data_IF_347794278403
#
_entry.id   IF_347794278403
#
_cell.length_a   1.000
_cell.length_b   1.000
_cell.length_c   1.000
_cell.angle_alpha   90.00
_cell.angle_beta   90.00
_cell.angle_gamma   90.00
#
_symmetry.space_group_name_H-M   'P 1'
#
loop_
_entity.id
_entity.type
_entity.pdbx_description
1 polymer ?
#
# COMPACT_ATOMS: atom_id res chain seq x y z
N UNK A 1 -43.02 -17.14 29.30
CA UNK A 1 -42.56 -17.12 27.67
C UNK A 1 -43.09 -16.06 26.77
N UNK A 2 -44.63 -15.77 26.77
CA UNK A 2 -45.17 -14.36 26.22
C UNK A 2 -44.50 -13.00 25.90
N UNK A 3 -44.10 -12.75 27.61
CA UNK A 3 -43.12 -11.43 27.45
C UNK A 3 -41.94 -11.78 26.53
N UNK A 4 -41.19 -12.78 26.74
CA UNK A 4 -39.83 -12.68 26.20
C UNK A 4 -39.90 -12.47 24.49
N UNK A 5 -40.64 -13.92 24.23
CA UNK A 5 -40.98 -13.61 22.73
C UNK A 5 -41.67 -12.27 22.60
N UNK A 6 -42.31 -11.31 22.80
CA UNK A 6 -42.71 -10.07 22.66
C UNK A 6 -41.15 -9.08 22.75
N UNK A 7 -40.56 -9.29 23.58
CA UNK A 7 -38.90 -8.09 23.70
C UNK A 7 -37.80 -8.38 22.85
N UNK A 8 -38.28 -10.36 22.28
CA UNK A 8 -37.43 -10.23 21.08
C UNK A 8 -37.80 -10.01 19.70
N UNK A 9 -39.10 -9.14 19.44
CA UNK A 9 -39.86 -8.85 18.57
C UNK A 9 -39.43 -7.23 18.37
N UNK A 10 -39.23 -7.02 19.45
CA UNK A 10 -39.48 -5.71 19.68
C UNK A 10 -38.02 -5.05 19.40
N UNK A 11 -36.93 -6.21 19.75
CA UNK A 11 -35.57 -6.11 19.47
C UNK A 11 -34.98 -5.94 17.86
N UNK A 12 -35.96 -7.58 17.00
CA UNK A 12 -35.60 -7.80 15.75
C UNK A 12 -36.01 -6.39 15.35
N UNK A 13 -37.44 -5.70 15.41
CA UNK A 13 -37.75 -4.82 14.69
C UNK A 13 -37.07 -3.42 14.79
N UNK A 14 -36.82 -3.05 15.95
CA UNK A 14 -35.52 -2.04 16.40
C UNK A 14 -34.44 -1.94 15.76
N UNK A 15 -33.35 -3.69 15.30
CA UNK A 15 -32.40 -3.72 14.56
C UNK A 15 -32.59 -3.66 13.06
N UNK A 16 -34.28 -4.58 12.91
CA UNK A 16 -34.69 -3.67 11.25
C UNK A 16 -34.64 -2.49 10.75
N UNK A 17 -34.94 -1.25 11.93
CA UNK A 17 -35.24 -0.36 11.51
C UNK A 17 -34.01 0.16 11.57
N UNK A 18 -33.04 0.31 12.19
CA UNK A 18 -31.55 0.65 12.36
C UNK A 18 -30.82 0.49 11.04
N UNK A 19 -30.86 -0.51 10.67
CA UNK A 19 -30.75 -1.39 9.43
C UNK A 19 -30.90 -0.48 7.71
N UNK A 20 -32.41 -0.04 8.33
CA UNK A 20 -33.35 0.58 7.19
C UNK A 20 -32.99 2.41 7.29
N UNK A 21 -32.36 2.44 8.20
CA UNK A 21 -31.76 4.37 8.61
C UNK A 21 -30.50 4.41 8.25
N UNK A 22 -29.56 3.19 8.13
CA UNK A 22 -28.14 3.40 8.19
C UNK A 22 -28.07 4.00 6.55
N UNK A 23 -27.44 5.53 6.14
CA UNK A 23 -27.14 5.57 5.20
C UNK A 23 -25.43 5.38 4.78
N UNK A 24 -25.17 5.01 3.37
CA UNK A 24 -23.97 4.68 3.66
C UNK A 24 -22.91 5.60 4.24
N UNK A 25 -21.95 4.50 4.79
CA UNK A 25 -20.71 5.13 5.17
C UNK A 25 -19.71 6.24 4.46
N UNK A 26 -19.86 7.27 4.60
CA UNK A 26 -19.10 8.60 3.89
C UNK A 26 -17.61 8.50 4.84
N UNK A 27 -16.46 8.28 4.24
CA UNK A 27 -15.23 8.68 4.89
C UNK A 27 -15.43 10.22 5.12
N UNK A 28 -14.79 10.82 6.40
CA UNK A 28 -14.56 12.63 6.29
C UNK A 28 -13.47 12.56 5.26
N UNK A 29 -13.62 14.20 4.77
CA UNK A 29 -12.54 14.19 3.31
C UNK A 29 -11.29 14.80 4.53
N UNK A 30 -10.30 14.38 3.47
CA UNK A 30 -9.13 14.50 3.99
C UNK A 30 -8.37 15.21 3.19
N UNK A 31 -7.85 16.49 3.47
CA UNK A 31 -6.63 17.39 2.88
C UNK A 31 -5.37 17.17 3.03
N UNK A 32 -4.97 16.86 1.50
CA UNK A 32 -3.69 17.13 1.00
C UNK A 32 -3.09 18.07 0.75
N UNK A 33 -2.38 18.76 1.60
CA UNK A 33 -1.05 19.82 1.46
C UNK A 33 -0.54 19.58 0.34
N UNK A 34 -0.46 19.60 -1.41
CA UNK A 34 0.66 19.93 -1.92
C UNK A 34 1.86 20.70 -1.81
N UNK A 35 2.70 20.38 -2.22
CA UNK A 35 4.32 21.14 -2.24
C UNK A 35 4.55 21.47 -0.44
N UNK A 36 4.30 20.03 0.72
CA UNK A 36 4.87 20.36 1.61
C UNK A 36 5.42 18.61 2.12
N UNK A 37 6.25 18.58 2.80
CA UNK A 37 6.96 17.29 2.82
C UNK A 37 5.92 16.63 3.67
N UNK A 38 5.61 14.77 2.86
CA UNK A 38 4.75 13.81 3.51
C UNK A 38 5.51 13.25 4.69
N UNK A 39 5.00 12.83 5.40
CA UNK A 39 5.78 12.18 6.91
C UNK A 39 4.77 11.32 7.00
N UNK A 40 5.18 9.63 7.64
CA UNK A 40 4.72 8.60 7.55
C UNK A 40 4.32 8.90 9.68
N UNK A 41 3.42 8.14 9.85
CA UNK A 41 2.91 8.15 11.18
C UNK A 41 4.19 7.80 12.38
N UNK A 42 5.01 7.96 12.28
CA UNK A 42 6.52 7.67 13.20
C UNK A 42 7.10 9.03 12.55
N UNK A 43 6.76 10.03 11.97
CA UNK A 43 7.25 11.47 11.88
C UNK A 43 8.52 11.52 10.70
N UNK A 44 8.90 10.51 9.98
CA UNK A 44 9.93 10.16 9.08
C UNK A 44 9.31 10.85 7.82
N UNK A 45 10.12 11.25 6.62
CA UNK A 45 10.16 11.23 5.52
C UNK A 45 9.06 10.01 5.00
N UNK A 46 8.18 10.23 3.62
CA UNK A 46 7.80 9.13 3.31
C UNK A 46 8.80 9.05 1.87
N UNK A 47 9.35 7.95 1.52
CA UNK A 47 10.11 7.30 0.39
C UNK A 47 9.57 6.30 -0.50
N UNK A 48 8.19 7.11 -1.26
CA UNK A 48 7.62 6.23 -2.22
C UNK A 48 7.37 7.36 -3.49
N UNK A 49 8.61 7.54 -3.75
CA UNK A 49 8.89 8.18 -5.33
C UNK A 49 8.24 7.17 -6.34
N UNK A 50 8.07 8.16 -7.78
CA UNK A 50 7.51 6.91 -8.81
C UNK A 50 6.99 6.05 -8.49
N UNK A 51 6.06 6.16 -7.87
CA UNK A 51 5.35 4.39 -7.08
C UNK A 51 4.00 4.29 -7.65
N UNK A 52 3.04 3.42 -7.20
CA UNK A 52 1.89 3.07 -7.31
C UNK A 52 0.91 2.88 -5.88
N UNK A 53 -0.10 2.78 -5.84
CA UNK A 53 -1.07 2.47 -4.77
C UNK A 53 -1.95 0.97 -4.87
N UNK A 54 -2.06 -0.05 -4.66
CA UNK A 54 -3.34 -1.01 -4.46
C UNK A 54 -4.06 -1.22 -3.15
N UNK A 55 -5.18 -1.56 -3.51
CA UNK A 55 -5.94 -1.62 -2.36
C UNK A 55 -6.16 -2.88 -2.12
N UNK A 56 -5.36 -3.39 -0.30
CA UNK A 56 -6.01 -4.92 0.21
C UNK A 56 -6.83 -4.92 1.26
N UNK A 57 -7.40 -5.58 1.06
CA UNK A 57 -8.80 -5.60 2.51
C UNK A 57 -8.83 -4.03 2.86
N UNK A 58 -8.46 -3.75 4.35
CA UNK A 58 -9.45 -2.37 4.49
C UNK A 58 -8.15 -1.28 4.43
N UNK A 59 -6.86 -1.81 4.16
CA UNK A 59 -6.01 -0.69 3.41
C UNK A 59 -5.80 -0.30 1.94
N UNK A 60 -4.90 0.87 1.76
CA UNK A 60 -4.30 0.64 0.48
C UNK A 60 -2.73 0.81 1.18
N UNK A 61 -2.09 0.60 0.23
CA UNK A 61 -0.73 -0.02 0.10
C UNK A 61 0.02 0.58 -1.00
N UNK A 62 1.07 1.97 -0.53
CA UNK A 62 2.10 2.95 -1.14
C UNK A 62 3.11 2.31 -1.61
N UNK A 63 3.44 1.62 -2.72
CA UNK A 63 4.61 1.54 -2.94
C UNK A 63 5.84 2.59 -3.83
N UNK A 64 7.26 2.55 -3.30
CA UNK A 64 7.88 3.55 -4.49
C UNK A 64 9.75 3.57 -3.82
N UNK A 65 10.48 3.72 -5.18
CA UNK A 65 11.58 4.00 -4.68
C UNK A 65 12.22 4.66 -3.75
N UNK A 66 12.92 4.42 -2.75
CA UNK A 66 14.36 5.01 -2.17
C UNK A 66 15.71 4.77 -2.30
N UNK A 67 16.38 5.91 -2.60
CA UNK A 67 17.90 5.87 -3.37
C UNK A 67 18.75 6.55 -2.13
N UNK A 68 20.28 5.70 -2.52
CA UNK A 68 21.62 6.27 -1.96
C UNK A 68 21.50 7.98 -2.03
N UNK A 69 22.29 8.07 -1.59
CA UNK A 69 23.00 9.67 -1.89
C UNK A 69 23.05 9.66 -3.20
N UNK A 70 24.10 8.61 -3.48
CA UNK A 70 24.83 8.85 -5.00
C UNK A 70 23.50 8.14 -6.28
N UNK A 71 22.43 8.48 -6.43
CA UNK A 71 21.51 7.50 -6.55
C UNK A 71 21.36 6.49 -7.09
N UNK A 72 22.04 5.59 -6.76
CA UNK A 72 21.86 3.81 -6.41
C UNK A 72 20.33 3.57 -6.03
N UNK A 73 20.02 2.07 -6.37
CA UNK A 73 18.90 1.82 -5.86
C UNK A 73 19.62 1.32 -4.13
N UNK A 74 18.42 1.77 -3.17
CA UNK A 74 18.46 1.38 -2.22
C UNK A 74 17.13 0.70 -1.63
N UNK A 75 16.14 0.93 -1.30
CA UNK A 75 14.69 -0.07 -1.10
C UNK A 75 13.43 0.19 -2.35
N UNK A 76 12.81 -0.38 -2.29
CA UNK A 76 11.17 0.06 -2.49
C UNK A 76 10.30 -0.10 -1.33
N UNK A 77 10.17 0.97 -0.62
CA UNK A 77 9.98 1.32 0.24
C UNK A 77 8.12 0.82 0.81
N UNK A 78 7.12 -0.09 1.23
CA UNK A 78 5.80 -0.09 1.49
C UNK A 78 5.63 0.38 2.69
N UNK A 79 4.24 1.66 2.50
CA UNK A 79 3.84 2.09 3.36
C UNK A 79 2.26 1.45 3.55
N UNK A 80 1.14 2.12 4.14
CA UNK A 80 -0.39 1.64 4.59
C UNK A 80 -1.23 2.72 4.91
N UNK A 81 -1.99 2.87 4.53
CA UNK A 81 -3.05 3.64 4.96
C UNK A 81 -4.51 3.21 4.89
N UNK A 82 -5.83 3.59 6.06
CA UNK A 82 -6.82 3.56 5.57
C UNK A 82 -7.73 4.65 4.79
N UNK A 83 -7.02 5.74 4.71
CA UNK A 83 -7.54 7.24 4.46
C UNK A 83 -6.65 7.69 3.47
N UNK A 84 -5.82 7.19 2.95
CA UNK A 84 -4.57 7.84 2.02
C UNK A 84 -3.88 8.90 2.63
N UNK A 85 -4.24 9.63 3.56
CA UNK A 85 -3.50 10.82 4.06
C UNK A 85 -2.40 10.45 5.45
N UNK A 86 -2.61 9.29 6.26
CA UNK A 86 -1.99 8.91 7.36
C UNK A 86 -1.22 7.55 6.78
N UNK A 87 0.13 7.58 6.27
CA UNK A 87 0.73 6.42 5.90
C UNK A 87 1.19 6.03 7.19
N UNK A 88 1.30 4.66 7.21
CA UNK A 88 2.29 3.97 8.27
C UNK A 88 3.45 3.28 7.06
N UNK A 89 4.62 3.63 7.68
CA UNK A 89 5.50 2.70 7.22
C UNK A 89 5.58 0.86 7.47
N UNK A 90 6.06 -0.07 6.19
CA UNK A 90 5.65 -1.12 6.59
C UNK A 90 6.97 -2.17 6.52
N UNK A 91 7.26 -1.84 5.03
CA UNK A 91 8.72 -2.47 5.36
C UNK A 91 9.70 -1.84 3.91
N UNK A 92 10.82 -2.07 3.88
CA UNK A 92 11.79 -2.32 2.53
C UNK A 92 11.30 -3.38 2.19
N UNK A 93 10.20 -3.44 0.93
CA UNK A 93 10.18 -5.00 0.33
C UNK A 93 10.80 -5.51 -0.72
N UNK A 94 11.59 -4.69 -1.17
CA UNK A 94 12.98 -4.78 -2.21
C UNK A 94 14.08 -4.06 -1.49
N UNK A 95 15.37 -5.45 -1.51
CA UNK A 95 16.45 -4.41 -1.03
C UNK A 95 17.67 -4.77 -2.10
N UNK A 96 18.20 -3.63 -2.10
CA UNK A 96 20.33 -4.17 -2.96
C UNK A 96 20.37 -5.61 -2.46
N UNK A 97 20.12 -6.37 -1.10
CA UNK A 97 20.49 -7.33 -0.81
C UNK A 97 19.54 -8.70 -1.67
N UNK A 98 18.43 -8.06 -2.19
CA UNK A 98 17.09 -9.27 -2.67
C UNK A 98 17.91 -10.11 -3.61
N UNK A 99 18.79 -9.23 -4.51
CA UNK A 99 19.37 -10.46 -5.53
C UNK A 99 21.12 -9.80 -6.28
N UNK A 100 21.61 -10.30 -6.05
CA UNK A 100 22.90 -9.80 -6.61
C UNK A 100 22.92 -8.79 -7.93
N UNK A 101 22.65 -8.55 -8.91
CA UNK A 101 22.42 -7.65 -9.76
C UNK A 101 21.90 -6.50 -9.33
N UNK A 102 20.61 -6.62 -7.52
CA UNK A 102 20.19 -5.73 -7.69
C UNK A 102 21.62 -4.23 -6.70
N UNK A 103 22.34 -4.59 -6.37
CA UNK A 103 23.97 -4.19 -5.47
C UNK A 103 24.27 -2.89 -5.89
N UNK A 104 24.00 -2.80 -7.25
CA UNK A 104 24.39 -1.61 -7.97
C UNK A 104 23.55 -1.13 -8.81
N UNK A 105 21.92 -1.53 -9.16
CA UNK A 105 21.31 -0.71 -9.67
C UNK A 105 20.37 0.43 -10.06
N UNK A 106 19.96 0.62 -11.05
CA UNK A 106 18.76 1.83 -10.56
C UNK A 106 17.48 1.06 -11.44
N UNK A 107 16.79 1.19 -9.81
CA UNK A 107 15.36 0.67 -9.59
C UNK A 107 14.35 2.28 -9.40
N UNK A 108 13.53 1.92 -10.77
CA UNK A 108 12.74 2.97 -10.88
C UNK A 108 11.11 2.28 -11.15
N UNK A 109 10.15 3.35 -10.49
CA UNK A 109 9.05 3.12 -11.03
C UNK A 109 8.18 1.58 -10.40
N UNK A 110 8.25 1.16 -9.46
CA UNK A 110 7.93 -0.46 -9.08
C UNK A 110 6.36 0.36 -8.86
N UNK A 111 5.51 -0.90 -9.22
CA UNK A 111 3.73 -0.90 -9.43
C UNK A 111 3.59 -2.42 -9.07
N UNK A 112 2.97 -2.91 -7.93
CA UNK A 112 2.33 -4.35 -7.60
C UNK A 112 0.92 -4.39 -8.10
N UNK A 113 0.19 -5.44 -8.42
CA UNK A 113 -0.63 -5.80 -8.79
C UNK A 113 -0.94 -7.51 -7.97
N UNK A 114 -2.23 -7.97 -7.38
CA UNK A 114 -2.77 -8.70 -6.69
C UNK A 114 -2.79 -9.75 -7.73
N UNK A 115 -2.35 -11.04 -8.01
CA UNK A 115 -2.84 -12.55 -9.14
C UNK A 115 -4.11 -13.22 -8.04
N UNK A 116 -5.09 -12.91 -8.89
CA UNK A 116 -5.93 -13.86 -7.68
C UNK A 116 -5.87 -15.50 -7.98
N UNK A 117 -5.48 -15.74 -8.91
CA UNK A 117 -5.19 -17.21 -9.58
C UNK A 117 -4.22 -17.92 -8.84
N UNK A 118 -3.45 -17.09 -8.26
CA UNK A 118 -2.41 -17.34 -7.39
C UNK A 118 -2.28 -17.46 -5.66
N UNK A 119 -3.12 -16.27 -5.90
CA UNK A 119 -2.90 -15.63 -4.86
C UNK A 119 -1.73 -14.78 -4.00
N UNK A 120 -1.33 -14.52 -5.52
CA UNK A 120 0.51 -14.08 -5.20
C UNK A 120 0.37 -12.38 -5.34
N UNK A 121 1.43 -11.35 -4.70
CA UNK A 121 1.67 -9.79 -5.38
C UNK A 121 2.60 -10.33 -6.13
N UNK A 122 2.31 -9.35 -7.31
CA UNK A 122 3.61 -9.38 -8.58
C UNK A 122 4.10 -8.36 -8.47
N UNK A 123 5.30 -7.70 -8.77
CA UNK A 123 5.77 -6.49 -8.58
C UNK A 123 6.21 -6.09 -9.70
N UNK A 124 6.04 -5.39 -10.81
CA UNK A 124 6.63 -5.01 -11.98
C UNK A 124 7.80 -3.01 -11.87
N UNK A 125 8.82 -3.63 -12.14
CA UNK A 125 9.56 -1.92 -12.01
C UNK A 125 11.06 -2.04 -13.54
N UNK A 126 11.04 -0.93 -13.28
CA UNK A 126 12.29 -0.79 -14.25
C UNK A 126 13.39 -0.80 -13.83
N UNK A 127 13.99 -1.54 -14.27
CA UNK A 127 15.94 -1.76 -14.22
C UNK A 127 16.80 -1.10 -15.07
N UNK A 128 17.85 -0.71 -14.23
CA UNK A 128 19.05 -0.32 -15.00
C UNK A 128 20.24 -1.16 -14.65
N UNK A 129 21.82 -0.78 -14.77
CA UNK A 129 23.10 -1.50 -14.59
C UNK A 129 23.63 -0.36 -13.57
N UNK A 130 23.06 0.90 -13.26
CA UNK A 130 23.52 1.85 -12.22
C UNK A 130 24.84 2.83 -12.71
N UNK A 131 24.85 2.76 -13.61
CA UNK A 131 26.12 3.44 -14.87
C UNK A 131 25.22 3.88 -15.58
N UNK A 132 24.74 3.77 -16.75
CA UNK A 132 24.15 4.50 -17.58
C UNK A 132 22.08 3.55 -18.11
N UNK A 133 21.09 4.45 -19.03
CA UNK A 133 20.15 3.45 -19.25
C UNK A 133 19.89 2.71 -20.26
N UNK A 134 21.23 2.12 -20.59
CA UNK A 134 21.52 1.60 -22.01
C UNK A 134 20.64 -0.06 -21.87
N UNK A 135 20.33 -0.62 -20.18
CA UNK A 135 19.85 -1.72 -20.76
C UNK A 135 18.42 -2.05 -20.81
N UNK A 136 17.65 -0.53 -20.31
CA UNK A 136 15.87 -0.59 -20.49
C UNK A 136 15.75 -1.81 -20.17
N UNK A 137 15.57 -2.71 -19.21
CA UNK A 137 14.73 -3.76 -18.69
C UNK A 137 13.73 -3.96 -17.39
N UNK A 138 13.08 -4.35 -17.99
CA UNK A 138 11.98 -4.83 -16.93
C UNK A 138 12.16 -6.01 -15.72
N UNK A 139 11.99 -5.69 -14.46
CA UNK A 139 12.20 -6.94 -13.38
C UNK A 139 11.23 -6.92 -12.91
N UNK A 140 11.04 -8.32 -12.09
CA UNK A 140 10.08 -8.63 -11.85
C UNK A 140 10.22 -9.49 -10.52
N UNK A 141 9.32 -9.02 -8.94
CA UNK A 141 9.86 -9.53 -7.88
C UNK A 141 8.22 -10.37 -7.71
N UNK A 142 7.72 -11.31 -6.55
CA UNK A 142 6.44 -11.72 -6.07
C UNK A 142 6.74 -12.17 -4.73
N UNK A 143 5.82 -11.70 -4.08
CA UNK A 143 5.39 -12.26 -2.88
C UNK A 143 4.16 -12.68 -2.44
N UNK A 144 4.32 -13.76 -1.21
CA UNK A 144 2.77 -14.46 -0.84
C UNK A 144 2.33 -13.15 0.03
N UNK A 145 2.58 -11.95 0.44
CA UNK A 145 1.91 -10.66 1.26
C UNK A 145 2.32 -9.61 0.88
N UNK A 146 1.59 -8.37 0.92
CA UNK A 146 1.52 -7.29 -0.19
C UNK A 146 2.65 -6.03 0.56
N UNK A 147 3.02 -6.41 1.60
CA UNK A 147 3.95 -5.77 2.34
C UNK A 147 5.16 -6.38 2.85
N UNK A 148 5.31 -7.77 2.69
CA UNK A 148 6.21 -8.78 2.98
C UNK A 148 7.79 -8.65 2.77
#
# INVERSE_FOLDING_TARGET
MRRVYAILVALCCAFAAALVTAGPAQAAAQTITNGTQFTDTSGNAVHAHGGGVIKVGSYYYWFGEDRNADNTFKYVDAYRSTDLKNWEFRNHVLTQSSASELGTAYIERPKVIYNASTGKFVMWMHKENGVDYSEARAAVAVSDTVDG
#
